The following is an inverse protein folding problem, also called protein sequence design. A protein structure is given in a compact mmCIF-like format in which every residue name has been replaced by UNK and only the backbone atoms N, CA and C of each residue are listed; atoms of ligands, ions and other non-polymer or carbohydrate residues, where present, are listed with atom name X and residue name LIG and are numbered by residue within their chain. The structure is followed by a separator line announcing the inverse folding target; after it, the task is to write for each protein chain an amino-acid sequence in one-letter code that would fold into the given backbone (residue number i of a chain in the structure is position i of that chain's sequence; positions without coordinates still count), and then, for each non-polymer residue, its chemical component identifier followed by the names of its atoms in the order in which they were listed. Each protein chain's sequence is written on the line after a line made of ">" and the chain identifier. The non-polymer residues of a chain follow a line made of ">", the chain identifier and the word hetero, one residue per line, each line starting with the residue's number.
data_IF_189736074087
#
_entry.id   IF_189736074087
#
_cell.length_a   1.000
_cell.length_b   1.000
_cell.length_c   1.000
_cell.angle_alpha   90.00
_cell.angle_beta   90.00
_cell.angle_gamma   90.00
#
_symmetry.space_group_name_H-M   'P 1'
#
loop_
_entity.id
_entity.type
_entity.pdbx_description
1 polymer ?
#
# COMPACT_ATOMS: atom_id res chain seq x y z
N UNK A 1 -8.63 28.41 2.94
CA UNK A 1 -9.78 28.15 4.09
C UNK A 1 -9.65 27.62 5.38
N UNK A 2 -9.95 28.32 6.35
CA UNK A 2 -9.66 27.67 7.68
C UNK A 2 -10.91 26.48 7.62
N UNK A 3 -11.06 25.31 8.22
CA UNK A 3 -12.08 24.70 8.80
C UNK A 3 -12.47 24.77 10.03
N UNK A 4 -13.40 25.60 9.56
CA UNK A 4 -14.59 26.25 11.03
C UNK A 4 -15.15 25.03 11.63
N UNK A 5 -14.51 24.28 12.38
CA UNK A 5 -15.25 23.03 13.49
C UNK A 5 -16.44 23.34 14.00
N UNK A 6 -17.06 24.98 14.44
CA UNK A 6 -18.35 25.41 14.69
C UNK A 6 -19.81 25.25 13.44
N UNK A 7 -19.40 25.53 12.47
CA UNK A 7 -20.08 25.44 11.31
C UNK A 7 -20.44 24.11 11.02
N UNK A 8 -20.08 23.02 11.30
CA UNK A 8 -19.95 21.50 11.23
C UNK A 8 -20.53 20.88 12.02
N UNK A 9 -20.34 21.55 13.41
CA UNK A 9 -20.99 21.07 14.48
C UNK A 9 -22.61 20.10 14.48
N UNK A 10 -23.46 20.93 14.05
CA UNK A 10 -24.71 20.25 13.64
C UNK A 10 -24.65 19.66 12.32
N UNK A 11 -23.92 19.36 11.90
CA UNK A 11 -24.01 18.28 10.62
C UNK A 11 -23.41 17.10 10.62
N UNK A 12 -22.25 16.67 11.71
CA UNK A 12 -21.06 15.59 11.66
C UNK A 12 -22.27 14.60 11.80
N UNK A 13 -23.40 14.40 12.95
CA UNK A 13 -24.03 13.43 12.96
C UNK A 13 -24.37 13.05 11.65
N UNK A 14 -25.59 14.48 11.81
CA UNK A 14 -26.31 13.38 10.11
C UNK A 14 -24.87 13.01 8.89
N UNK A 15 -23.69 13.66 8.98
CA UNK A 15 -23.23 13.14 7.69
C UNK A 15 -22.64 11.52 8.33
N UNK A 16 -21.69 11.19 9.16
CA UNK A 16 -21.95 9.83 9.69
C UNK A 16 -23.12 8.88 9.50
N UNK A 17 -24.31 9.06 10.07
CA UNK A 17 -25.51 8.54 10.23
C UNK A 17 -25.58 7.84 8.31
N UNK A 18 -25.96 9.38 8.09
CA UNK A 18 -26.15 9.00 6.48
C UNK A 18 -25.03 7.61 5.53
N UNK A 19 -23.90 8.37 6.29
CA UNK A 19 -22.85 7.63 5.69
C UNK A 19 -22.73 5.81 6.13
N UNK A 20 -22.69 5.76 7.63
CA UNK A 20 -23.24 4.47 8.05
C UNK A 20 -24.24 3.41 7.41
N UNK A 21 -25.08 4.31 7.83
CA UNK A 21 -26.45 3.77 6.86
C UNK A 21 -26.11 2.96 5.34
N UNK A 22 -26.22 3.83 4.62
CA UNK A 22 -25.22 3.75 3.51
C UNK A 22 -24.73 2.57 3.32
N UNK A 23 -23.32 2.08 4.16
CA UNK A 23 -22.83 1.20 4.39
C UNK A 23 -23.27 0.44 4.63
N UNK A 24 -23.91 -0.14 5.67
CA UNK A 24 -25.03 -1.40 5.75
C UNK A 24 -25.67 -1.65 4.84
N UNK A 25 -25.84 -1.42 3.41
CA UNK A 25 -26.99 -1.92 2.34
C UNK A 25 -26.13 -1.99 1.49
N UNK A 26 -24.60 -1.61 0.94
CA UNK A 26 -23.66 -0.96 -0.04
C UNK A 26 -22.07 -1.36 0.27
N UNK A 27 -21.47 -1.71 1.15
CA UNK A 27 -20.39 -2.46 2.13
C UNK A 27 -20.51 -3.63 1.25
N UNK A 28 -18.49 -3.21 0.69
CA UNK A 28 -18.56 -4.80 0.02
C UNK A 28 -17.71 -5.82 0.83
N UNK A 29 -18.24 -6.83 0.36
CA UNK A 29 -17.78 -7.79 1.23
C UNK A 29 -16.50 -8.26 1.00
N UNK A 30 -15.61 -8.37 1.92
CA UNK A 30 -14.58 -8.40 1.57
C UNK A 30 -13.91 -9.72 3.08
N UNK A 31 -12.87 -10.48 2.69
CA UNK A 31 -12.58 -11.48 3.12
C UNK A 31 -12.00 -10.69 4.72
N UNK A 32 -11.40 -9.77 4.98
CA UNK A 32 -10.56 -8.98 5.89
C UNK A 32 -11.34 -8.08 7.09
N UNK A 33 -12.25 -7.91 6.44
CA UNK A 33 -13.97 -7.52 6.97
C UNK A 33 -14.45 -8.27 7.85
N UNK A 34 -15.08 -9.51 7.80
CA UNK A 34 -15.15 -10.79 8.69
C UNK A 34 -14.61 -10.72 10.03
N UNK A 35 -13.14 -10.21 10.40
CA UNK A 35 -12.35 -10.42 11.20
C UNK A 35 -12.53 -9.36 11.70
N UNK A 36 -12.15 -9.06 13.41
CA UNK A 36 -11.52 -7.91 14.05
C UNK A 36 -10.21 -8.09 14.55
N UNK A 37 -9.46 -9.49 14.37
CA UNK A 37 -8.14 -10.00 14.35
C UNK A 37 -7.32 -8.85 14.31
N UNK A 38 -6.77 -7.76 14.80
CA UNK A 38 -5.69 -6.69 14.58
C UNK A 38 -4.71 -7.21 13.59
N UNK A 39 -4.78 -8.38 13.57
CA UNK A 39 -3.12 -9.23 12.82
C UNK A 39 -3.68 -9.21 11.37
N UNK A 40 -5.12 -9.63 11.00
CA UNK A 40 -5.78 -9.83 9.87
C UNK A 40 -5.89 -8.52 8.66
N UNK A 41 -6.34 -7.65 10.20
CA UNK A 41 -6.31 -5.96 9.34
C UNK A 41 -5.40 -5.48 9.31
N UNK A 42 -4.42 -5.13 9.95
CA UNK A 42 -2.91 -4.90 9.35
C UNK A 42 -2.64 -5.23 8.08
N UNK A 43 -2.45 -6.70 7.93
CA UNK A 43 -1.84 -7.69 6.72
C UNK A 43 -2.57 -6.96 5.86
N UNK A 44 -4.12 -6.95 5.97
CA UNK A 44 -4.65 -6.20 4.45
C UNK A 44 -4.74 -5.09 4.32
N UNK A 45 -4.34 -3.93 5.26
CA UNK A 45 -4.35 -2.78 5.28
C UNK A 45 -2.83 -2.77 4.71
N UNK A 46 -1.75 -3.38 5.03
CA UNK A 46 -0.56 -3.15 4.12
C UNK A 46 -0.78 -4.04 2.62
N UNK A 47 -1.05 -4.99 2.29
CA UNK A 47 -1.50 -5.45 1.25
C UNK A 47 -2.09 -4.57 0.03
N UNK A 48 -3.19 -3.84 0.81
CA UNK A 48 -3.88 -2.85 -0.25
C UNK A 48 -2.98 -1.80 -0.45
N UNK A 49 -1.84 -1.37 0.29
CA UNK A 49 -1.19 -0.25 -0.32
C UNK A 49 -0.67 -0.45 -1.56
N UNK A 50 -1.47 0.85 -2.35
CA UNK A 50 -0.93 0.77 -4.32
C UNK A 50 -1.04 -0.63 -5.04
N UNK A 51 -2.15 -1.43 -4.18
CA UNK A 51 -2.55 -3.06 -4.77
C UNK A 51 -4.18 -2.78 -5.10
N UNK A 52 -4.35 -3.31 -6.15
CA UNK A 52 -5.94 -3.12 -6.08
C UNK A 52 -6.47 -4.63 -5.29
N UNK A 53 -7.57 -4.25 -5.39
CA UNK A 53 -8.62 -5.26 -3.80
C UNK A 53 -8.75 -6.67 -4.44
N UNK A 54 -8.92 -7.12 -6.12
CA UNK A 54 -9.54 -8.03 -6.21
C UNK A 54 -7.83 -8.67 -6.36
N UNK A 55 -6.94 -8.34 -6.63
CA UNK A 55 -5.23 -8.45 -6.58
C UNK A 55 -5.19 -9.66 -5.09
N UNK A 56 -5.57 -8.53 -4.14
CA UNK A 56 -5.42 -8.59 -3.05
C UNK A 56 -5.70 -9.89 -2.43
N UNK A 57 -7.19 -10.09 -2.46
CA UNK A 57 -7.95 -10.99 -2.18
C UNK A 57 -7.43 -12.65 -2.09
N UNK A 58 -6.81 -13.09 -3.26
CA UNK A 58 -5.77 -13.86 -3.33
C UNK A 58 -4.83 -13.91 -1.92
N UNK A 59 -4.18 -13.31 -2.39
CA UNK A 59 -2.78 -13.34 -1.69
C UNK A 59 -3.32 -13.42 -0.10
N UNK A 60 -4.20 -12.69 0.75
CA UNK A 60 -4.25 -12.67 1.79
C UNK A 60 -4.86 -13.85 2.50
N UNK A 61 -5.56 -14.32 1.38
CA UNK A 61 -5.72 -15.95 1.70
C UNK A 61 -4.77 -16.90 2.24
N UNK A 62 -3.43 -17.12 0.43
CA UNK A 62 -2.69 -17.60 1.14
C UNK A 62 -1.47 -17.37 1.89
N UNK A 63 -1.74 -15.90 2.29
CA UNK A 63 -0.50 -15.48 3.53
C UNK A 63 -1.35 -15.62 4.71
N UNK A 64 -1.95 -15.59 4.80
CA UNK A 64 -2.88 -16.26 6.52
C UNK A 64 -2.56 -17.72 6.57
N UNK A 65 -2.98 -18.13 5.86
CA UNK A 65 -2.43 -20.29 5.65
C UNK A 65 -1.29 -20.66 5.86
N UNK A 66 -0.77 -19.70 5.68
CA UNK A 66 0.70 -19.98 5.82
C UNK A 66 1.09 -19.14 6.86
N UNK A 67 0.78 -18.03 7.20
CA UNK A 67 1.12 -17.66 8.55
C UNK A 67 0.00 -16.72 9.23
N UNK A 68 -0.71 -18.08 9.85
CA UNK A 68 -2.23 -18.16 10.85
C UNK A 68 -2.20 -16.76 12.04
N UNK A 69 -0.91 -16.58 12.26
CA UNK A 69 -0.81 -15.74 13.47
C UNK A 69 0.53 -14.82 13.29
N UNK A 70 0.92 -13.41 14.03
CA UNK A 70 2.16 -12.66 13.90
C UNK A 70 2.78 -13.39 14.98
N UNK A 71 2.85 -14.44 15.44
CA UNK A 71 3.62 -15.37 15.79
C UNK A 71 4.50 -16.40 14.54
N UNK A 72 3.67 -16.82 13.63
CA UNK A 72 4.34 -17.63 13.03
C UNK A 72 4.95 -16.71 11.26
N UNK A 73 4.45 -15.81 11.49
CA UNK A 73 4.99 -14.57 10.97
C UNK A 73 6.40 -13.68 11.60
N UNK A 74 6.42 -13.81 12.32
CA UNK A 74 7.84 -13.07 12.99
C UNK A 74 8.88 -14.15 13.17
N UNK A 75 8.93 -15.81 13.24
CA UNK A 75 9.43 -16.88 13.31
C UNK A 75 9.72 -17.22 11.89
N UNK A 76 9.21 -16.39 11.02
CA UNK A 76 9.98 -17.00 9.42
C UNK A 76 10.54 -16.46 9.34
N UNK A 77 11.52 -17.30 8.10
CA UNK A 77 12.77 -16.43 7.45
C UNK A 77 12.25 -15.59 6.27
N UNK A 78 13.23 -14.59 6.09
CA UNK A 78 12.30 -13.57 5.23
C UNK A 78 12.52 -13.42 4.11
N UNK A 79 13.16 -14.44 3.20
CA UNK A 79 13.10 -15.51 2.51
C UNK A 79 11.91 -16.08 1.95
N UNK A 80 10.84 -16.54 2.78
CA UNK A 80 9.56 -17.17 3.00
C UNK A 80 8.74 -16.30 2.79
N UNK A 81 9.03 -15.16 3.80
CA UNK A 81 7.64 -13.67 3.64
C UNK A 81 7.64 -13.38 2.57
N UNK A 82 9.15 -13.00 1.81
CA UNK A 82 9.25 -12.43 0.26
C UNK A 82 8.65 -13.16 -0.86
N UNK A 83 8.34 -14.68 -0.91
CA UNK A 83 8.33 -15.59 -1.67
C UNK A 83 6.56 -15.59 -1.34
N UNK A 84 6.07 -15.67 -0.50
CA UNK A 84 4.42 -15.14 -0.27
C UNK A 84 3.76 -13.84 -0.61
N UNK A 85 4.70 -12.66 -0.69
CA UNK A 85 4.44 -11.59 -1.42
C UNK A 85 5.04 -11.34 -2.73
N UNK A 86 5.50 -12.44 -3.29
CA UNK A 86 5.66 -12.41 -4.66
C UNK A 86 4.89 -12.04 -5.76
N UNK A 87 4.84 -10.82 -6.49
CA UNK A 87 3.53 -10.21 -7.33
C UNK A 87 2.88 -9.42 -7.10
N UNK A 88 3.05 -8.96 -5.95
CA UNK A 88 2.07 -7.84 -4.64
C UNK A 88 2.89 -6.61 -5.38
N UNK A 89 4.33 -6.51 -5.37
CA UNK A 89 5.35 -5.68 -6.01
C UNK A 89 5.58 -5.10 -4.39
N UNK A 90 6.50 -3.64 -4.44
CA UNK A 90 6.46 -2.86 -3.43
C UNK A 90 6.79 -3.59 -1.97
N UNK A 91 8.29 -4.54 -2.31
CA UNK A 91 8.43 -5.51 -1.58
C UNK A 91 8.83 -4.74 0.14
N UNK A 92 9.33 -3.74 0.19
CA UNK A 92 9.55 -2.94 1.08
C UNK A 92 8.70 -3.20 2.14
N UNK A 93 7.07 -3.12 1.86
CA UNK A 93 6.22 -3.62 2.31
C UNK A 93 6.44 -5.09 3.51
N UNK A 94 6.67 -5.99 2.51
CA UNK A 94 6.53 -7.23 3.27
C UNK A 94 7.87 -7.21 3.97
N UNK A 95 8.93 -6.59 3.66
CA UNK A 95 9.97 -6.35 5.11
C UNK A 95 9.50 -5.94 6.07
N UNK A 96 9.05 -4.48 5.86
CA UNK A 96 8.36 -3.66 7.19
C UNK A 96 7.40 -4.29 7.79
N UNK A 97 6.34 -5.42 7.17
CA UNK A 97 5.35 -6.34 8.09
C UNK A 97 6.26 -6.98 9.02
N UNK A 98 7.50 -7.93 8.26
CA UNK A 98 7.81 -8.91 8.99
C UNK A 98 8.54 -8.23 10.31
N UNK A 99 9.68 -7.22 9.94
CA UNK A 99 10.01 -6.26 10.68
C UNK A 99 9.39 -5.95 12.29
N UNK A 100 8.08 -5.49 11.52
CA UNK A 100 7.01 -5.25 12.82
C UNK A 100 6.68 -6.72 13.20
N UNK A 101 6.38 -7.51 13.04
CA UNK A 101 5.63 -8.71 13.55
C UNK A 101 6.78 -9.25 14.50
N UNK A 102 8.17 -9.31 14.29
CA UNK A 102 9.08 -9.23 15.36
C UNK A 102 8.78 -8.59 16.35
N UNK A 103 8.65 -7.52 15.99
CA UNK A 103 8.53 -6.27 17.67
C UNK A 103 7.17 -6.23 17.73
N UNK A 104 6.22 -6.62 18.07
CA UNK A 104 5.21 -7.24 18.11
C UNK A 104 5.29 -8.32 19.50
N UNK A 105 6.10 -9.44 18.95
CA UNK A 105 6.30 -10.72 19.48
C UNK A 105 7.31 -10.14 20.57
N UNK A 106 8.39 -9.28 20.17
CA UNK A 106 9.17 -8.86 21.44
C UNK A 106 8.90 -8.08 22.30
N UNK A 107 8.57 -6.54 22.07
CA UNK A 107 8.03 -5.58 22.74
C UNK A 107 6.47 -5.94 23.54
N UNK A 108 6.01 -7.09 23.03
CA UNK A 108 4.20 -6.64 23.04
C UNK A 108 3.97 -7.90 22.87
N UNK A 109 4.23 -9.37 23.63
CA UNK A 109 4.03 -10.79 23.52
C UNK A 109 2.59 -10.90 22.79
N UNK A 110 3.22 -10.35 21.48
CA UNK A 110 2.56 -11.03 20.41
C UNK A 110 0.86 -9.94 20.35
N UNK A 111 0.54 -9.14 20.88
CA UNK A 111 -0.70 -8.62 21.37
C UNK A 111 0.16 -7.01 20.55
N UNK A 112 -1.16 -6.85 19.82
CA UNK A 112 -1.13 -5.51 18.85
C UNK A 112 -1.79 -4.21 20.39
N UNK A 113 -0.46 -3.32 20.44
CA UNK A 113 -0.79 -2.20 20.77
C UNK A 113 -2.55 -1.57 20.69
N UNK A 114 -3.13 -1.09 21.47
CA UNK A 114 -4.37 -0.12 21.58
C UNK A 114 -4.29 1.00 21.36
N UNK A 115 -2.86 1.56 21.69
CA UNK A 115 -2.58 3.11 21.72
C UNK A 115 -1.95 3.16 20.14
N UNK A 116 -2.32 4.41 19.47
CA UNK A 116 -1.95 4.61 18.25
C UNK A 116 -0.89 5.27 18.12
N UNK A 117 0.11 5.59 19.13
CA UNK A 117 1.02 6.12 19.16
C UNK A 117 1.92 5.16 19.26
N UNK A 118 2.03 3.97 19.87
CA UNK A 118 2.65 3.02 20.10
C UNK A 118 2.73 1.84 18.25
N UNK A 119 1.71 2.39 17.61
CA UNK A 119 1.04 1.54 16.76
C UNK A 119 2.10 1.65 15.76
N UNK A 120 2.42 3.21 15.68
CA UNK A 120 2.98 4.26 14.81
C UNK A 120 4.68 3.98 15.07
N UNK A 121 5.37 3.27 16.48
CA UNK A 121 6.48 2.89 16.52
C UNK A 121 7.25 1.59 15.82
N UNK A 122 6.11 0.80 15.14
CA UNK A 122 6.26 -0.56 14.33
C UNK A 122 6.56 -0.13 13.08
N UNK A 123 7.61 -0.84 12.84
CA UNK A 123 8.22 -0.51 11.46
C UNK A 123 7.07 -0.89 10.47
N UNK A 124 7.01 0.05 9.32
CA UNK A 124 6.04 0.56 8.31
C UNK A 124 5.00 0.71 8.63
N UNK A 125 4.35 1.16 10.08
CA UNK A 125 3.06 1.24 10.14
C UNK A 125 3.58 3.13 10.71
N UNK A 126 2.29 3.96 9.51
CA UNK A 126 2.15 5.08 9.71
C UNK A 126 0.72 5.46 9.95
N UNK A 127 0.46 6.70 10.01
CA UNK A 127 -0.41 7.52 10.83
C UNK A 127 -1.81 6.64 10.35
N UNK A 128 -1.85 6.33 9.38
CA UNK A 128 -3.42 5.73 8.30
C UNK A 128 -2.93 4.56 8.89
N UNK A 129 -2.23 3.26 8.87
CA UNK A 129 -2.36 2.37 8.93
C UNK A 129 -2.29 2.26 11.01
N UNK A 130 -2.14 3.17 11.42
CA UNK A 130 -2.20 3.11 12.87
C UNK A 130 -3.93 3.13 12.85
N UNK A 131 -4.58 4.50 12.52
CA UNK A 131 -5.31 4.73 13.13
C UNK A 131 -6.33 3.52 12.23
N UNK A 132 -6.61 2.74 11.17
CA UNK A 132 -7.12 1.94 10.56
C UNK A 132 -7.07 0.67 11.96
N UNK A 133 -6.46 0.45 11.71
CA UNK A 133 -6.00 -1.00 12.87
C UNK A 133 -6.92 -0.62 14.35
N UNK A 134 -5.99 0.87 15.29
CA UNK A 134 -7.49 1.06 16.24
C UNK A 134 -8.75 1.01 16.37
N UNK A 135 -9.26 1.79 14.65
CA UNK A 135 -10.82 2.14 14.75
C UNK A 135 -11.17 0.59 14.22
N UNK A 136 -10.64 0.38 13.61
CA UNK A 136 -11.37 -0.98 12.99
C UNK A 136 -10.95 -2.51 13.69
N UNK A 137 -10.22 -2.56 14.14
CA UNK A 137 -10.16 -4.03 15.36
C UNK A 137 -10.28 -3.47 16.69
N UNK A 138 -10.26 -2.22 17.36
CA UNK A 138 -10.40 -2.03 18.51
C UNK A 138 -11.65 -0.68 18.96
N UNK A 139 -12.17 -0.66 17.91
CA UNK A 139 -13.27 0.35 17.52
C UNK A 139 -13.30 2.33 18.21
N UNK A 140 -11.71 1.96 18.52
CA UNK A 140 -11.30 3.62 19.08
C UNK A 140 -11.96 4.21 17.94
N UNK A 141 -12.14 5.95 18.26
CA UNK A 141 -12.58 6.71 17.75
C UNK A 141 -11.43 7.91 16.72
N UNK A 142 -10.65 6.67 15.99
CA UNK A 142 -9.64 6.53 15.41
C UNK A 142 -9.45 7.20 13.89
N UNK A 143 -9.11 8.65 13.43
CA UNK A 143 -9.64 8.85 11.85
C UNK A 143 -8.46 8.13 11.23
N UNK A 144 -8.83 7.83 9.74
CA UNK A 144 -8.28 7.51 8.59
C UNK A 144 -8.39 8.40 7.72
N UNK A 145 -6.89 8.72 6.95
CA UNK A 145 -6.82 9.36 5.62
C UNK A 145 -6.27 8.65 4.28
N UNK A 146 -6.70 8.40 3.79
CA UNK A 146 -6.35 7.43 2.21
C UNK A 146 -6.68 8.26 1.06
N UNK A 147 -5.99 7.49 -0.05
CA UNK A 147 -6.62 8.12 -1.05
C UNK A 147 -7.93 8.48 -1.18
N UNK A 148 -8.94 7.39 -0.82
CA UNK A 148 -10.11 7.46 -1.32
C UNK A 148 -10.85 8.35 -0.18
N UNK A 149 -10.66 8.48 1.20
CA UNK A 149 -11.64 9.14 1.86
C UNK A 149 -10.73 10.55 2.19
N UNK A 150 -9.61 10.51 1.45
CA UNK A 150 -9.20 12.08 1.29
C UNK A 150 -9.90 12.45 0.20
N UNK A 151 -9.88 11.96 -0.89
CA UNK A 151 -10.88 12.68 -2.05
C UNK A 151 -12.35 12.88 -1.53
N UNK A 152 -12.91 12.11 -0.99
CA UNK A 152 -14.48 12.24 -0.39
C UNK A 152 -14.38 13.67 0.69
N UNK A 153 -13.35 13.62 1.83
CA UNK A 153 -13.56 14.64 2.73
C UNK A 153 -13.33 16.09 1.57
N UNK A 154 -12.03 16.19 1.15
CA UNK A 154 -11.84 17.07 0.16
C UNK A 154 -13.01 17.49 -0.81
N UNK A 155 -13.83 16.75 -0.80
CA UNK A 155 -15.13 17.42 -1.45
C UNK A 155 -16.09 17.63 -0.85
N UNK A 156 -16.60 17.17 -0.14
CA UNK A 156 -17.12 17.18 1.14
C UNK A 156 -16.97 18.55 1.68
N UNK A 157 -15.85 19.22 1.82
CA UNK A 157 -15.69 20.24 2.50
C UNK A 157 -14.92 21.64 1.11
N UNK A 158 -15.02 20.75 0.38
CA UNK A 158 -14.84 22.23 -0.98
C UNK A 158 -13.14 22.05 -0.59
N UNK A 159 -12.26 21.67 -0.47
CA UNK A 159 -11.05 21.74 -0.30
C UNK A 159 -10.08 21.99 -1.18
N UNK A 160 -9.65 23.07 -1.72
CA UNK A 160 -9.52 23.43 -2.94
C UNK A 160 -7.79 23.63 -3.40
N UNK A 161 -7.03 23.95 -2.24
CA UNK A 161 -5.68 23.67 -2.30
C UNK A 161 -5.14 22.06 -2.21
N UNK A 162 -3.37 22.67 -2.93
CA UNK A 162 -2.77 21.55 -3.34
C UNK A 162 -2.91 20.48 -2.28
N UNK A 163 -2.89 19.28 -2.58
CA UNK A 163 -2.41 17.99 -1.55
C UNK A 163 -0.79 17.50 -2.27
N UNK A 164 -0.48 18.08 -1.12
CA UNK A 164 1.23 17.77 -1.31
C UNK A 164 1.67 16.68 -0.18
N UNK A 165 0.71 16.13 0.89
CA UNK A 165 1.24 15.33 1.57
C UNK A 165 1.51 16.21 2.98
N UNK A 166 1.54 15.41 3.70
CA UNK A 166 2.29 15.91 5.88
C UNK A 166 0.82 17.15 6.32
N UNK A 167 1.56 18.05 6.32
CA UNK A 167 1.11 19.28 6.75
C UNK A 167 -0.04 20.16 6.17
N UNK A 168 0.01 19.90 4.61
CA UNK A 168 -0.40 20.45 3.78
C UNK A 168 -2.37 19.49 3.62
N UNK A 169 -2.05 18.31 4.52
CA UNK A 169 -3.32 17.45 4.83
C UNK A 169 -4.33 17.70 6.23
N UNK A 170 -3.67 18.56 7.07
CA UNK A 170 -4.09 18.35 8.47
C UNK A 170 -5.39 19.08 8.53
N UNK A 171 -6.02 19.62 7.95
CA UNK A 171 -7.15 19.98 7.59
C UNK A 171 -8.52 19.23 7.37
N UNK A 172 -7.66 18.15 6.46
CA UNK A 172 -8.31 16.95 5.78
C UNK A 172 -8.52 15.56 7.58
N UNK A 173 -7.09 15.75 8.07
CA UNK A 173 -7.44 14.93 9.30
C UNK A 173 -8.24 15.26 10.22
N UNK A 174 -8.16 16.78 10.62
CA UNK A 174 -9.42 17.42 11.64
C UNK A 174 -11.01 17.20 11.22
N UNK A 175 -10.97 17.30 9.92
CA UNK A 175 -12.79 17.03 9.41
C UNK A 175 -12.95 15.37 9.56
N UNK A 176 -11.79 14.44 9.10
CA UNK A 176 -12.24 12.93 9.44
C UNK A 176 -12.33 12.68 11.13
N UNK A 177 -10.66 13.52 12.41
CA UNK A 177 -11.29 13.31 13.55
C UNK A 177 -12.76 13.61 13.75
N UNK A 178 -13.47 15.08 13.51
CA UNK A 178 -14.53 15.26 13.83
C UNK A 178 -15.95 14.46 13.43
N UNK A 179 -15.87 13.40 12.14
CA UNK A 179 -16.78 12.50 11.95
C UNK A 179 -16.85 11.35 12.26
N UNK A 180 -15.67 10.82 12.87
CA UNK A 180 -15.64 9.61 13.37
C UNK A 180 -16.51 9.58 14.32
N UNK A 181 -17.57 7.98 14.37
CA UNK A 181 -18.18 8.40 15.93
C UNK A 181 -17.11 8.26 16.89
N UNK A 182 -17.43 8.45 18.19
CA UNK A 182 -16.90 8.04 19.52
C UNK A 182 -17.57 7.22 20.29
N UNK A 183 -18.75 7.00 20.01
CA UNK A 183 -19.64 6.10 21.02
C UNK A 183 -20.20 4.78 20.30
N UNK A 184 -18.85 4.44 19.83
CA UNK A 184 -18.95 2.86 18.91
C UNK A 184 -19.06 3.20 17.23
N UNK A 185 -18.82 2.17 16.52
CA UNK A 185 -18.80 2.13 15.23
C UNK A 185 -17.88 2.96 14.30
N UNK A 186 -16.57 3.01 14.81
CA UNK A 186 -15.25 3.82 14.31
C UNK A 186 -14.68 2.97 13.27
N UNK A 187 -14.57 1.72 13.42
CA UNK A 187 -14.50 0.95 12.22
C UNK A 187 -14.85 1.04 11.16
N UNK A 188 -16.72 0.84 11.03
CA UNK A 188 -17.41 0.82 9.85
C UNK A 188 -18.05 1.98 9.99
N UNK A 189 -17.71 3.09 10.25
CA UNK A 189 -17.54 4.64 9.57
C UNK A 189 -16.42 4.69 8.66
N UNK A 190 -15.19 4.33 9.08
CA UNK A 190 -13.66 4.52 8.28
C UNK A 190 -13.83 3.26 7.32
N UNK A 191 -14.83 2.29 6.86
CA UNK A 191 -14.64 1.26 6.22
C UNK A 191 -15.72 1.92 5.22
N UNK A 192 -16.60 2.72 5.35
CA UNK A 192 -17.79 3.42 4.90
C UNK A 192 -16.70 4.53 3.84
N UNK A 193 -16.13 5.48 4.90
CA UNK A 193 -15.55 6.46 3.78
C UNK A 193 -14.35 5.60 2.55
N UNK A 194 -14.07 4.83 2.71
CA UNK A 194 -13.13 3.78 1.96
C UNK A 194 -14.18 3.55 0.76
N UNK A 195 -14.69 3.34 1.28
CA UNK A 195 -15.81 2.09 0.05
C UNK A 195 -16.93 3.47 -0.70
N UNK A 196 -17.36 4.10 0.10
CA UNK A 196 -17.73 5.10 -0.57
C UNK A 196 -16.72 6.25 -1.84
N UNK A 197 -15.51 6.29 -1.24
CA UNK A 197 -14.70 6.75 -1.91
C UNK A 197 -14.04 6.18 -3.48
N UNK A 198 -14.38 4.63 -3.11
CA UNK A 198 -14.30 3.91 -4.20
C UNK A 198 -15.51 3.52 -4.80
N UNK A 199 -16.32 3.06 -4.72
CA UNK A 199 -17.56 2.64 -5.34
C UNK A 199 -18.12 4.26 -5.76
N UNK A 200 -18.45 5.25 -5.24
CA UNK A 200 -19.21 6.35 -5.42
C UNK A 200 -18.54 7.86 -5.73
N UNK A 201 -17.73 7.86 -4.98
CA UNK A 201 -17.14 9.52 -4.85
C UNK A 201 -15.94 9.10 -5.75
N UNK A 202 -15.81 8.59 -7.04
CA UNK A 202 -14.45 8.27 -7.84
C UNK A 202 -13.98 9.59 -8.87
N UNK A 203 -12.57 9.26 -8.79
CA UNK A 203 -11.99 10.25 -8.96
C UNK A 203 -12.64 11.06 -10.59
N UNK A 204 -12.73 10.07 -11.35
CA UNK A 204 -13.72 10.64 -12.36
C UNK A 204 -14.56 10.64 -12.39
N UNK A 205 -15.90 10.94 -13.07
CA UNK A 205 -16.92 10.81 -12.98
C UNK A 205 -17.87 10.32 -12.05
N UNK A 206 -17.56 10.77 -11.00
CA UNK A 206 -18.48 10.17 -9.28
C UNK A 206 -19.82 10.08 -10.06
N UNK A 207 -20.96 9.08 -9.02
CA UNK A 207 -21.79 8.90 -8.98
C UNK A 207 -22.66 9.81 -8.13
N UNK A 208 -22.47 11.03 -7.75
CA UNK A 208 -23.09 12.11 -6.77
C UNK A 208 -24.50 11.93 -6.67
N UNK A 209 -25.56 11.54 -7.73
CA UNK A 209 -26.92 11.05 -7.66
C UNK A 209 -27.58 9.68 -6.37
N UNK A 210 -26.00 9.02 -6.42
CA UNK A 210 -26.19 7.50 -5.56
C UNK A 210 -25.30 7.96 -4.22
N UNK A 211 -24.93 9.31 -4.27
CA UNK A 211 -23.95 9.41 -2.92
C UNK A 211 -24.66 9.87 -1.78
N UNK A 212 -24.63 9.16 -0.64
CA UNK A 212 -25.63 9.40 0.64
C UNK A 212 -25.02 10.83 1.42
N UNK A 213 -24.05 11.30 0.55
CA UNK A 213 -23.58 13.03 1.53
C UNK A 213 -23.84 13.60 0.18
N UNK A 214 -24.25 13.83 -0.79
CA UNK A 214 -24.28 14.52 -1.98
C UNK A 214 -25.12 15.89 -0.74
N UNK A 215 -26.19 16.14 0.05
CA UNK A 215 -26.28 17.11 0.38
C UNK A 215 -25.81 18.06 1.10
N UNK A 216 -24.42 17.32 1.90
CA UNK A 216 -23.87 17.85 2.69
C UNK A 216 -22.55 18.00 1.65
N UNK A 217 -22.13 17.69 0.53
CA UNK A 217 -21.09 18.21 -0.35
C UNK A 217 -21.01 19.69 -1.43
N UNK A 218 -20.23 19.95 -0.41
CA UNK A 218 -19.80 21.17 -0.84
C UNK A 218 -19.67 21.81 -2.10
N UNK A 219 -18.61 20.67 -2.55
CA UNK A 219 -18.18 20.35 -4.04
C UNK A 219 -18.97 20.12 -4.62
N UNK A 220 -20.35 19.52 -4.61
CA UNK A 220 -21.42 19.13 -5.67
C UNK A 220 -22.25 20.89 -5.68
N UNK A 221 -22.42 20.74 -4.69
CA UNK A 221 -23.31 21.70 -4.84
C UNK A 221 -22.54 23.19 -5.35
N UNK A 222 -21.17 23.27 -5.36
CA UNK A 222 -20.29 24.13 -6.41
C UNK A 222 -20.45 24.25 -7.46
N UNK A 223 -20.67 22.81 -8.34
CA UNK A 223 -20.03 22.58 -9.42
C UNK A 223 -18.99 22.31 -9.69
N UNK A 224 -18.12 21.59 -8.29
CA UNK A 224 -16.19 21.42 -8.36
C UNK A 224 -16.26 20.43 -8.32
N UNK A 225 -16.83 19.52 -8.32
CA UNK A 225 -16.75 18.04 -7.79
C UNK A 225 -15.31 17.63 -8.96
N UNK A 226 -15.43 17.92 -10.15
CA UNK A 226 -14.17 17.43 -11.24
C UNK A 226 -12.62 18.10 -10.87
N UNK A 227 -12.76 19.19 -10.20
CA UNK A 227 -11.31 19.93 -10.15
C UNK A 227 -10.98 19.85 -8.74
N UNK A 228 -12.17 18.79 -7.35
CA UNK A 228 -11.46 18.68 -6.33
C UNK A 228 -11.58 17.16 -6.08
N UNK A 229 -10.07 16.56 -5.28
CA UNK A 229 -9.27 17.37 -4.54
C UNK A 229 -8.36 17.91 -5.92
N UNK A 230 -7.50 19.07 -5.53
CA UNK A 230 -6.57 19.71 -6.61
C UNK A 230 -5.46 18.47 -6.34
N UNK A 231 -4.68 17.65 -7.38
CA UNK A 231 -3.99 17.48 -7.44
C UNK A 231 -2.55 17.75 -8.31
N UNK A 232 -1.64 18.02 -7.92
CA UNK A 232 -0.10 18.26 -8.29
C UNK A 232 0.01 17.25 -9.91
N UNK A 233 0.29 17.77 -10.84
CA UNK A 233 0.59 17.60 -12.24
C UNK A 233 1.43 16.35 -11.83
N UNK A 234 1.29 14.84 -12.14
CA UNK A 234 2.05 13.86 -11.99
C UNK A 234 3.46 13.69 -13.00
N UNK A 235 4.22 13.39 -12.11
CA UNK A 235 5.31 13.40 -12.82
C UNK A 235 5.88 12.79 -14.06
N UNK A 236 5.73 13.10 -15.15
CA UNK A 236 6.29 12.74 -16.79
C UNK A 236 6.73 11.49 -16.45
N UNK A 237 6.21 10.46 -17.35
CA UNK A 237 6.88 9.20 -17.51
C UNK A 237 8.17 8.84 -18.13
N UNK A 238 8.89 8.82 -17.60
CA UNK A 238 10.76 8.32 -17.94
C UNK A 238 10.90 6.99 -18.72
N UNK A 239 11.40 7.19 -19.92
CA UNK A 239 11.38 5.93 -20.66
C UNK A 239 13.38 5.75 -19.99
N UNK A 240 13.39 4.47 -19.54
CA UNK A 240 14.82 3.69 -19.38
C UNK A 240 14.72 2.38 -19.91
N UNK A 241 15.95 2.34 -20.66
CA UNK A 241 16.90 1.38 -21.29
C UNK A 241 17.92 0.61 -20.26
N UNK A 242 17.85 -0.90 -20.01
CA UNK A 242 18.55 -1.88 -19.57
C UNK A 242 19.20 -2.82 -20.12
N UNK A 243 20.12 -3.13 -19.47
CA UNK A 243 20.64 -4.72 -19.92
C UNK A 243 20.39 -5.78 -18.92
N UNK A 244 19.86 -7.02 -19.03
CA UNK A 244 20.35 -8.11 -18.06
C UNK A 244 20.85 -9.41 -18.68
N UNK A 245 21.96 -9.52 -17.99
CA UNK A 245 22.74 -10.57 -18.67
C UNK A 245 22.70 -11.92 -17.82
N UNK A 246 21.97 -13.02 -18.77
CA UNK A 246 22.25 -14.76 -18.30
C UNK A 246 23.50 -14.72 -18.40
N UNK A 247 24.01 -15.43 -17.43
CA UNK A 247 25.54 -15.46 -17.62
C UNK A 247 25.59 -17.01 -17.23
N UNK A 248 25.70 -18.35 -17.83
CA UNK A 248 25.69 -19.66 -17.74
C UNK A 248 26.95 -20.02 -17.55
N UNK A 249 27.04 -21.24 -17.09
CA UNK A 249 28.18 -21.88 -16.80
C UNK A 249 28.15 -23.55 -16.25
N UNK A 250 28.20 -24.48 -17.34
CA UNK A 250 27.85 -25.93 -16.90
C UNK A 250 26.50 -26.19 -16.86
N UNK A 251 25.38 -25.35 -17.15
CA UNK A 251 24.10 -25.54 -17.00
C UNK A 251 23.59 -24.89 -16.04
N UNK A 252 24.47 -23.86 -15.18
CA UNK A 252 24.16 -23.05 -14.20
C UNK A 252 24.04 -21.45 -14.37
N UNK A 253 23.23 -21.12 -14.22
CA UNK A 253 22.61 -19.47 -13.83
C UNK A 253 23.00 -18.71 -12.56
N UNK A 254 23.61 -17.42 -13.11
CA UNK A 254 24.27 -16.89 -12.34
C UNK A 254 23.51 -15.58 -11.73
N UNK A 255 22.41 -15.57 -10.57
CA UNK A 255 21.71 -14.39 -10.26
C UNK A 255 22.82 -13.92 -8.87
N UNK A 256 22.37 -11.98 -9.17
CA UNK A 256 22.91 -11.63 -8.14
C UNK A 256 21.78 -10.97 -7.16
N UNK A 257 22.06 -10.90 -5.76
CA UNK A 257 20.57 -9.73 -4.70
C UNK A 257 21.06 -8.61 -5.52
N UNK A 258 20.25 -7.69 -5.51
CA UNK A 258 20.00 -6.27 -5.69
C UNK A 258 20.46 -5.42 -4.27
N UNK A 259 21.39 -4.70 -4.59
CA UNK A 259 21.87 -3.95 -3.50
C UNK A 259 20.57 -2.80 -2.80
N UNK A 260 21.03 -2.66 -1.86
CA UNK A 260 20.68 -1.25 -1.02
C UNK A 260 20.15 0.18 -1.94
N UNK A 261 19.14 0.34 -2.17
CA UNK A 261 19.04 1.75 -2.94
C UNK A 261 18.80 1.16 -4.94
N UNK A 262 18.98 0.05 -4.98
CA UNK A 262 18.25 -0.30 -6.16
C UNK A 262 16.70 -0.90 -6.13
N UNK A 263 15.82 -0.83 -7.21
CA UNK A 263 14.54 -1.34 -7.69
C UNK A 263 14.71 -3.08 -7.03
N UNK A 264 13.51 -2.82 -6.59
CA UNK A 264 13.85 -4.84 -5.90
C UNK A 264 15.04 -5.18 -4.91
N UNK A 265 15.52 -3.88 -4.35
CA UNK A 265 16.57 -4.38 -3.28
C UNK A 265 16.54 -5.84 -2.29
N UNK A 266 17.26 -6.42 -2.49
CA UNK A 266 17.38 -7.64 -1.94
C UNK A 266 16.61 -9.26 -2.15
N UNK A 267 16.27 -8.59 -3.34
CA UNK A 267 15.68 -9.97 -4.72
C UNK A 267 17.16 -10.20 -5.00
N UNK A 268 16.47 -11.71 -5.62
CA UNK A 268 17.45 -12.51 -6.84
C UNK A 268 16.58 -11.61 -8.35
N UNK A 269 17.84 -11.14 -8.88
CA UNK A 269 17.92 -11.32 -9.97
C UNK A 269 19.00 -11.39 -10.99
N UNK A 270 19.03 -11.16 -12.26
CA UNK A 270 20.14 -11.59 -12.83
C UNK A 270 20.51 -10.33 -13.64
N UNK A 271 22.36 -10.31 -13.31
CA UNK A 271 23.18 -9.19 -13.22
C UNK A 271 23.04 -8.03 -14.42
N UNK A 272 22.93 -6.78 -14.41
CA UNK A 272 22.67 -5.70 -14.84
C UNK A 272 24.16 -5.44 -15.88
N UNK A 273 25.26 -6.14 -15.36
CA UNK A 273 26.21 -5.57 -16.02
C UNK A 273 26.79 -6.88 -15.78
N UNK A 274 28.06 -7.46 -16.42
CA UNK A 274 29.45 -8.86 -16.20
C UNK A 274 30.15 -8.02 -15.37
N UNK A 275 29.79 -9.23 -14.24
CA UNK A 275 31.53 -8.93 -13.43
C UNK A 275 32.33 -8.67 -13.70
N UNK A 276 33.37 -8.36 -13.29
CA UNK A 276 34.73 -7.59 -13.84
C UNK A 276 35.49 -9.09 -13.84
N UNK A 277 35.21 -10.06 -12.59
CA UNK A 277 35.85 -10.83 -12.13
C UNK A 277 35.26 -12.39 -13.06
N UNK A 278 34.62 -12.03 -14.21
CA UNK A 278 34.24 -13.29 -14.90
C UNK A 278 34.72 -12.95 -16.46
N UNK A 279 35.53 -14.17 -16.87
CA UNK A 279 35.58 -14.11 -18.13
C UNK A 279 34.93 -15.09 -18.90
N UNK A 280 34.27 -14.52 -20.18
CA UNK A 280 33.04 -14.46 -20.82
C UNK A 280 33.56 -15.26 -21.97
N UNK A 281 32.89 -16.65 -22.53
CA UNK A 281 33.28 -16.39 -23.70
C UNK A 281 31.83 -16.89 -24.81
N UNK A 282 32.56 -16.81 -26.65
CA UNK A 282 32.12 -16.45 -27.04
C UNK A 282 31.12 -15.59 -27.59
N UNK A 283 30.17 -15.54 -28.18
CA UNK A 283 29.63 -14.02 -29.00
C UNK A 283 28.18 -14.34 -27.82
N UNK A 284 28.11 -12.78 -27.43
CA UNK A 284 26.55 -12.71 -27.07
C UNK A 284 25.43 -12.97 -27.64
N UNK A 285 24.68 -13.79 -26.79
CA UNK A 285 23.24 -13.81 -27.96
C UNK A 285 22.42 -13.23 -27.07
N UNK A 286 21.40 -12.30 -28.18
CA UNK A 286 20.49 -11.45 -27.65
C UNK A 286 19.56 -12.95 -27.58
N UNK A 287 18.33 -12.85 -26.64
CA UNK A 287 17.43 -13.48 -26.13
C UNK A 287 16.42 -13.27 -26.33
N UNK A 288 15.81 -11.73 -25.87
CA UNK A 288 14.55 -10.91 -25.96
C UNK A 288 14.52 -9.63 -25.52
N UNK A 289 13.35 -8.98 -25.40
CA UNK A 289 12.94 -7.77 -24.75
C UNK A 289 12.14 -7.92 -23.71
N UNK A 290 12.56 -7.20 -22.76
CA UNK A 290 11.30 -6.96 -21.72
C UNK A 290 10.51 -5.58 -21.43
N UNK A 291 9.35 -5.26 -21.78
CA UNK A 291 8.97 -4.02 -20.64
C UNK A 291 8.10 -4.23 -19.79
N UNK A 292 9.00 -3.63 -18.61
CA UNK A 292 7.57 -2.97 -17.07
C UNK A 292 7.84 -1.95 -16.95
N UNK A 293 7.18 -1.83 -15.98
CA UNK A 293 7.41 -0.34 -15.43
C UNK A 293 7.32 -0.33 -14.33
N UNK A 294 8.38 0.90 -13.24
CA UNK A 294 8.50 0.67 -11.88
C UNK A 294 8.55 2.11 -11.49
N UNK A 295 7.42 2.20 -10.49
CA UNK A 295 6.77 4.37 -10.33
C UNK A 295 6.16 4.37 -11.65
N UNK A 296 7.35 5.61 -12.29
CA UNK A 296 7.15 6.46 -13.16
C UNK A 296 8.28 6.00 -14.26
N UNK A 297 8.69 4.77 -14.11
CA UNK A 297 9.35 4.81 -15.37
C UNK A 297 9.31 3.74 -15.80
N UNK A 298 9.19 3.67 -17.29
CA UNK A 298 9.04 2.86 -18.26
C UNK A 298 9.85 2.24 -18.70
N UNK A 299 10.62 0.56 -18.26
CA UNK A 299 12.19 0.16 -18.65
C UNK A 299 11.33 -0.99 -19.88
N UNK A 300 12.68 -0.57 -21.01
CA UNK A 300 12.64 -1.81 -21.89
C UNK A 300 13.89 -2.27 -21.47
N UNK A 301 13.81 -3.50 -21.04
CA UNK A 301 15.28 -4.67 -20.68
C UNK A 301 15.63 -5.49 -21.72
N UNK A 302 17.07 -5.33 -22.40
CA UNK A 302 17.51 -6.22 -23.53
C UNK A 302 17.79 -7.64 -22.43
N UNK A 303 17.33 -8.72 -22.67
CA UNK A 303 17.80 -9.79 -22.23
C UNK A 303 19.49 -10.72 -23.19
N UNK A 304 20.14 -10.18 -22.41
CA UNK A 304 21.53 -10.85 -23.04
C UNK A 304 22.10 -12.49 -22.95
N UNK A 305 22.56 -13.49 -22.96
CA UNK A 305 23.52 -14.40 -22.81
C UNK A 305 24.76 -14.52 -23.20
N UNK A 306 25.35 -14.99 -22.16
CA UNK A 306 27.01 -15.21 -22.50
C UNK A 306 27.39 -17.05 -21.61
N UNK A 307 28.35 -17.17 -22.08
CA UNK A 307 28.83 -18.50 -21.02
C UNK A 307 30.18 -17.49 -20.56
N UNK A 308 29.94 -18.74 -19.60
CA UNK A 308 31.26 -18.17 -18.42
C UNK A 308 32.48 -19.03 -18.56
N UNK A 309 33.79 -19.12 -18.87
CA UNK A 309 34.96 -19.68 -18.88
C UNK A 309 34.98 -20.98 -17.93
N UNK A 310 35.11 -19.86 -16.76
CA UNK A 310 35.31 -20.42 -15.54
C UNK A 310 34.31 -20.10 -14.20
N UNK A 311 33.88 -20.76 -13.71
CA UNK A 311 33.35 -20.38 -12.35
C UNK A 311 34.13 -19.92 -11.31
N UNK A 312 33.78 -18.56 -11.33
CA UNK A 312 34.45 -17.70 -10.47
C UNK A 312 33.95 -17.85 -9.07
N UNK A 313 34.78 -17.83 -7.96
CA UNK A 313 33.92 -17.45 -6.56
C UNK A 313 33.06 -16.73 -6.64
N UNK A 314 32.08 -16.83 -6.02
CA UNK A 314 30.60 -16.12 -6.30
C UNK A 314 30.87 -15.32 -4.64
N UNK A 315 30.67 -13.81 -4.46
CA UNK A 315 30.65 -13.06 -3.97
C UNK A 315 29.25 -13.14 -2.86
N UNK A 316 29.19 -12.65 -1.43
CA UNK A 316 28.15 -12.64 -0.65
C UNK A 316 26.45 -12.43 -1.34
N UNK A 317 26.69 -11.53 -2.29
CA UNK A 317 25.24 -11.71 -3.02
C UNK A 317 25.38 -11.66 -4.30
N UNK A 318 26.05 -12.94 -4.62
CA UNK A 318 26.04 -14.02 -5.68
C UNK A 318 25.77 -15.18 -5.78
N UNK A 319 25.01 -15.50 -6.53
CA UNK A 319 24.61 -17.19 -6.37
C UNK A 319 24.69 -17.80 -7.58
N UNK A 320 24.98 -19.27 -7.92
CA UNK A 320 24.46 -20.37 -8.82
C UNK A 320 23.56 -20.75 -8.84
N UNK A 321 22.57 -20.32 -9.62
CA UNK A 321 21.17 -21.48 -9.35
C UNK A 321 21.15 -22.73 -9.99
#
# INVERSE_FOLDING_TARGET
>A
LRFDSKQWSGRVDSISRSLLQWYRNQGRDLPWRNSQDPYCIWVSEIMLQQTQVERVKEYFHNFLLRFPTVFELAKAEEAVVLKYWEGLGYYRRARQLHLAAKKIVSDYDGKFPQDVRALQQLPGIGRYTAGAIASIAFDLPEPILEANSRRVLARLIHFDSPLSGGKSEQPLWDVAASLVPRDGGAGAFNQALMDLGSLICRPVSPFCNECSLVDHCQAYQLGNVDRIPYMPKQKSTQKLEEKAYVLVHEGKLLVVRRQPGEWWEGLWDFPRTIPENMAVRGPQRHQGVISYSVTHHKITCQVLSKMISQRPAVRRHQRWL
#
